data_IF_787793982158
#
_entry.id   IF_787793982158
#
_cell.length_a   1.000
_cell.length_b   1.000
_cell.length_c   1.000
_cell.angle_alpha   90.00
_cell.angle_beta   90.00
_cell.angle_gamma   90.00
#
_symmetry.space_group_name_H-M   'P 1'
#
loop_
_entity.id
_entity.type
_entity.pdbx_description
1 polymer ?
#
# COMPACT_ATOMS: atom_id res chain seq x y z
N UNK A 1 -7.31 13.12 -14.65
CA UNK A 1 -7.27 14.28 -14.68
C UNK A 1 -6.42 14.31 -16.48
N UNK A 2 -5.76 13.50 -16.63
CA UNK A 2 -5.61 13.11 -18.09
C UNK A 2 -6.53 13.03 -18.84
N UNK A 3 -7.55 12.91 -18.94
CA UNK A 3 -9.38 12.75 -20.03
C UNK A 3 -9.18 14.05 -20.23
N UNK A 4 -8.84 15.37 -19.74
CA UNK A 4 -9.14 16.75 -19.75
C UNK A 4 -8.80 17.41 -21.40
N UNK A 5 -7.77 17.05 -21.80
CA UNK A 5 -7.05 17.93 -22.83
C UNK A 5 -7.38 16.86 -23.97
N UNK A 6 -7.53 15.61 -24.27
CA UNK A 6 -7.97 14.71 -25.03
C UNK A 6 -9.18 15.01 -25.40
N UNK A 7 -10.13 15.39 -24.42
CA UNK A 7 -11.41 15.03 -24.63
C UNK A 7 -12.02 16.39 -25.47
N UNK A 8 -10.92 17.51 -25.15
CA UNK A 8 -10.91 18.99 -25.55
C UNK A 8 -10.21 19.16 -26.77
N UNK A 9 -9.29 18.37 -27.77
CA UNK A 9 -8.85 17.73 -28.31
C UNK A 9 -10.00 17.35 -29.79
N UNK A 10 -10.52 16.22 -28.89
CA UNK A 10 -12.15 15.66 -29.92
C UNK A 10 -12.74 16.31 -29.81
N UNK A 11 -13.17 17.46 -28.85
CA UNK A 11 -14.64 18.11 -29.19
C UNK A 11 -14.02 18.93 -30.27
N UNK A 12 -12.54 19.60 -30.05
CA UNK A 12 -12.33 20.75 -31.27
C UNK A 12 -12.34 19.86 -32.60
N UNK A 13 -11.95 19.06 -32.56
CA UNK A 13 -11.91 17.89 -33.62
C UNK A 13 -13.43 18.08 -34.57
N UNK A 14 -14.07 17.55 -33.33
CA UNK A 14 -15.43 17.35 -33.72
C UNK A 14 -16.71 18.68 -34.58
N UNK A 15 -16.32 19.83 -33.79
CA UNK A 15 -16.48 21.07 -34.27
C UNK A 15 -15.61 21.53 -35.24
N UNK A 16 -14.69 21.69 -35.53
CA UNK A 16 -13.82 22.23 -37.15
C UNK A 16 -14.32 21.04 -37.78
N UNK A 17 -14.98 19.96 -37.91
CA UNK A 17 -15.37 19.49 -39.22
C UNK A 17 -16.95 19.43 -39.37
N UNK A 18 -17.47 20.57 -40.78
CA UNK A 18 -18.42 20.51 -41.10
C UNK A 18 -20.13 19.42 -41.58
N UNK A 19 -18.92 18.29 -41.91
CA UNK A 19 -19.38 17.30 -42.83
C UNK A 19 -19.57 16.10 -41.57
N UNK A 20 -19.20 16.06 -39.78
CA UNK A 20 -19.41 15.13 -39.38
C UNK A 20 -20.96 14.58 -38.85
N UNK A 21 -21.18 13.50 -38.82
CA UNK A 21 -22.81 13.36 -38.31
C UNK A 21 -23.22 13.19 -36.87
N UNK A 22 -24.01 14.11 -36.98
CA UNK A 22 -24.97 14.66 -35.63
C UNK A 22 -24.92 13.70 -34.57
N UNK A 23 -24.72 11.94 -34.88
CA UNK A 23 -24.93 11.10 -33.92
C UNK A 23 -23.98 10.75 -33.06
N UNK A 24 -22.27 11.40 -33.61
CA UNK A 24 -20.92 11.48 -33.18
C UNK A 24 -21.09 12.75 -32.04
N UNK A 25 -21.94 13.49 -32.32
CA UNK A 25 -22.18 15.04 -31.23
C UNK A 25 -22.56 14.67 -30.28
N UNK A 26 -23.63 13.95 -30.50
CA UNK A 26 -24.65 12.96 -29.28
C UNK A 26 -23.88 12.22 -28.72
N UNK A 27 -22.69 11.14 -28.99
CA UNK A 27 -21.73 10.19 -28.22
C UNK A 27 -21.24 11.01 -27.41
N UNK A 28 -20.19 11.96 -28.02
CA UNK A 28 -19.63 13.03 -27.26
C UNK A 28 -19.98 13.94 -26.67
N UNK A 29 -21.17 14.37 -26.41
CA UNK A 29 -21.98 15.35 -25.48
C UNK A 29 -21.91 14.01 -24.05
N UNK A 30 -22.63 13.13 -24.49
CA UNK A 30 -22.63 12.16 -23.46
C UNK A 30 -21.98 11.62 -22.68
N UNK A 31 -21.06 11.19 -23.05
CA UNK A 31 -19.19 10.81 -23.03
C UNK A 31 -19.04 11.97 -21.98
N UNK A 32 -18.83 13.24 -22.18
CA UNK A 32 -18.26 14.08 -21.79
C UNK A 32 -19.64 14.60 -20.48
N UNK A 33 -20.68 14.43 -20.70
CA UNK A 33 -21.00 14.43 -19.20
C UNK A 33 -21.32 13.16 -18.25
N UNK A 34 -21.35 12.19 -18.82
CA UNK A 34 -20.36 11.21 -17.67
C UNK A 34 -18.92 11.08 -17.23
N UNK A 35 -17.94 11.71 -18.49
CA UNK A 35 -17.21 12.15 -17.66
C UNK A 35 -17.13 13.52 -16.30
N UNK A 36 -17.82 14.21 -16.67
CA UNK A 36 -17.83 15.35 -15.61
C UNK A 36 -18.46 14.94 -14.62
N UNK A 37 -20.17 13.86 -14.63
CA UNK A 37 -20.05 13.83 -13.12
C UNK A 37 -19.31 12.82 -12.70
N UNK A 38 -19.07 11.77 -13.06
CA UNK A 38 -17.75 11.10 -12.44
C UNK A 38 -16.48 11.84 -11.61
N UNK A 39 -16.19 12.83 -12.54
CA UNK A 39 -15.09 13.77 -12.36
C UNK A 39 -15.11 14.32 -11.08
N UNK A 40 -16.36 14.90 -10.82
CA UNK A 40 -17.00 15.81 -9.74
C UNK A 40 -17.33 15.05 -8.77
N UNK A 41 -17.81 13.72 -8.75
CA UNK A 41 -18.24 12.96 -7.80
C UNK A 41 -16.94 12.12 -6.74
N UNK A 42 -16.19 11.66 -8.12
CA UNK A 42 -14.58 11.18 -7.60
C UNK A 42 -13.48 12.12 -7.02
N UNK A 43 -13.82 13.56 -7.33
CA UNK A 43 -12.51 14.56 -6.74
C UNK A 43 -13.13 14.81 -5.36
N UNK A 44 -14.52 14.16 -5.06
CA UNK A 44 -14.84 14.34 -3.15
C UNK A 44 -14.63 13.03 -2.29
N UNK A 45 -14.19 12.27 -2.97
CA UNK A 45 -14.26 10.89 -2.32
C UNK A 45 -13.02 10.28 -2.15
N UNK A 46 -12.00 10.52 -3.18
CA UNK A 46 -10.51 10.09 -3.07
C UNK A 46 -9.53 11.21 -2.84
N UNK A 47 -8.88 10.97 -1.95
CA UNK A 47 -7.46 11.61 -1.98
C UNK A 47 -6.40 11.57 -3.75
N UNK A 48 -5.89 12.50 -3.69
CA UNK A 48 -4.50 12.52 -4.32
C UNK A 48 -3.61 11.13 -4.29
N UNK A 49 -3.54 10.86 -2.86
CA UNK A 49 -2.76 9.71 -2.40
C UNK A 49 -3.36 8.62 -2.59
N UNK A 50 -4.55 8.62 -2.41
CA UNK A 50 -5.59 6.99 -3.31
C UNK A 50 -5.86 7.21 -4.62
N UNK A 51 -5.96 8.08 -5.75
CA UNK A 51 -5.57 8.00 -6.70
C UNK A 51 -4.53 7.31 -7.26
N UNK A 52 -3.00 7.76 -6.49
CA UNK A 52 -1.83 7.55 -6.84
C UNK A 52 -1.77 5.54 -6.16
N UNK A 53 -1.90 5.51 -5.19
CA UNK A 53 -1.94 3.81 -4.38
C UNK A 53 -2.73 2.76 -5.88
N UNK A 54 -4.48 3.80 -6.38
CA UNK A 54 -4.90 3.06 -7.10
C UNK A 54 -3.79 2.48 -8.54
N UNK A 55 -3.06 4.10 -8.95
CA UNK A 55 -2.22 3.26 -10.30
C UNK A 55 -1.54 2.84 -10.33
N UNK A 56 -0.43 2.78 -8.92
CA UNK A 56 0.79 2.06 -9.09
C UNK A 56 0.59 1.12 -8.16
N UNK A 57 -0.20 0.77 -7.06
CA UNK A 57 -0.09 -0.42 -6.54
C UNK A 57 -1.26 -1.42 -6.79
N UNK A 58 -2.44 -0.84 -6.99
CA UNK A 58 -3.34 -1.97 -7.60
C UNK A 58 -3.43 -2.19 -9.15
N UNK A 59 -3.08 -1.67 -9.83
CA UNK A 59 -2.84 -1.91 -11.26
C UNK A 59 -1.42 -2.63 -11.20
N UNK A 60 -0.64 -2.61 -10.66
CA UNK A 60 0.66 -3.65 -10.49
C UNK A 60 0.19 -4.67 -10.07
N UNK A 61 -0.74 -5.33 -8.95
CA UNK A 61 -1.31 -6.20 -8.42
C UNK A 61 -2.37 -7.39 -9.68
N UNK A 62 -3.11 -5.93 -10.92
CA UNK A 62 -3.98 -6.63 -11.37
C UNK A 62 -3.29 -7.15 -12.77
N UNK A 63 -1.99 -6.58 -13.14
CA UNK A 63 -1.04 -7.28 -14.15
C UNK A 63 -0.38 -8.90 -13.37
N UNK A 64 -0.26 -8.99 -12.08
CA UNK A 64 0.69 -10.43 -11.72
C UNK A 64 -0.39 -11.05 -11.69
N UNK A 65 -1.50 -10.55 -11.23
CA UNK A 65 -3.18 -11.64 -11.47
C UNK A 65 -2.65 -12.28 -12.77
N UNK A 66 -3.22 -11.24 -13.70
CA UNK A 66 -3.10 -11.26 -15.39
C UNK A 66 -2.28 -12.61 -15.74
N UNK A 67 -0.92 -12.87 -15.31
CA UNK A 67 0.29 -13.84 -15.57
C UNK A 67 -0.65 -14.99 -14.77
N UNK A 68 -1.21 -15.09 -13.26
CA UNK A 68 -1.20 -16.18 -12.90
C UNK A 68 -2.43 -16.72 -13.27
N UNK A 69 -3.73 -16.38 -14.08
CA UNK A 69 -4.70 -16.84 -14.43
C UNK A 69 -4.84 -18.02 -15.25
N UNK A 70 -3.61 -18.20 -16.51
CA UNK A 70 -3.80 -19.20 -17.14
C UNK A 70 -2.69 -20.44 -16.40
N UNK A 71 -1.84 -20.07 -15.44
CA UNK A 71 -1.46 -21.01 -14.33
C UNK A 71 -2.77 -21.76 -13.00
N UNK A 72 -3.31 -21.46 -13.19
CA UNK A 72 -4.12 -21.65 -12.38
C UNK A 72 -5.76 -23.03 -13.29
N UNK A 73 -5.72 -22.52 -14.04
CA UNK A 73 -6.35 -23.26 -14.95
C UNK A 73 -5.83 -24.57 -15.22
N UNK A 74 -4.57 -24.18 -15.71
CA UNK A 74 -3.50 -25.42 -16.07
C UNK A 74 -3.33 -26.26 -14.65
N UNK A 75 -2.94 -25.97 -13.90
CA UNK A 75 -2.91 -26.69 -12.38
C UNK A 75 -4.56 -27.54 -12.32
N UNK A 76 -5.51 -27.07 -12.55
CA UNK A 76 -6.59 -28.02 -12.31
C UNK A 76 -6.63 -29.38 -13.21
N UNK A 77 -6.45 -28.68 -14.40
CA UNK A 77 -6.52 -29.90 -15.65
C UNK A 77 -5.47 -31.13 -15.26
N UNK A 78 -3.72 -30.97 -14.90
CA UNK A 78 -2.85 -31.49 -14.53
C UNK A 78 -3.03 -32.26 -13.57
N UNK A 79 -4.04 -31.97 -12.58
CA UNK A 79 -4.64 -32.73 -11.21
C UNK A 79 -5.03 -33.94 -11.78
N UNK A 80 -6.47 -33.54 -12.57
CA UNK A 80 -7.45 -34.63 -13.07
C UNK A 80 -6.97 -35.50 -14.13
N UNK A 81 -6.07 -35.04 -15.00
CA UNK A 81 -5.08 -36.27 -16.01
C UNK A 81 -4.03 -36.70 -14.63
N UNK A 82 -3.53 -35.83 -13.94
CA UNK A 82 -2.38 -37.40 -13.43
C UNK A 82 -2.96 -37.81 -12.20
N UNK A 83 -4.55 -37.69 -11.87
CA UNK A 83 -4.95 -38.96 -11.07
C UNK A 83 -5.39 -39.75 -11.99
N UNK A 84 -5.84 -39.25 -13.14
CA UNK A 84 -7.04 -40.33 -14.45
C UNK A 84 -5.28 -41.64 -14.72
N UNK A 85 -4.07 -40.91 -15.00
CA UNK A 85 -3.50 -41.91 -14.81
C UNK A 85 -2.34 -42.81 -13.91
N UNK A 86 -2.93 -41.96 -12.75
CA UNK A 86 -2.45 -42.87 -11.35
C UNK A 86 -3.53 -43.83 -11.62
N UNK A 87 -4.64 -44.03 -11.41
CA UNK A 87 -6.26 -44.55 -11.48
C UNK A 87 -5.73 -46.26 -12.39
N UNK A 88 -5.35 -45.76 -13.62
CA UNK A 88 -5.17 -46.73 -14.32
C UNK A 88 -4.13 -47.69 -14.32
N UNK A 89 -3.21 -47.21 -13.27
CA UNK A 89 -1.57 -48.20 -13.19
C UNK A 89 -1.53 -48.69 -11.99
N UNK A 90 -2.33 -47.69 -10.61
CA UNK A 90 -2.51 -48.74 -9.31
C UNK A 90 -3.53 -48.71 -8.81
N UNK A 91 -4.75 -48.19 -9.36
CA UNK A 91 -5.72 -48.87 -9.39
C UNK A 91 -6.49 -48.28 -7.76
N UNK A 92 -7.50 -48.88 -7.37
CA UNK A 92 -8.02 -48.12 -6.09
C UNK A 92 -7.09 -47.63 -5.23
N UNK A 93 -5.88 -47.65 -5.18
CA UNK A 93 -5.25 -47.27 -4.48
C UNK A 93 -4.75 -46.20 -4.13
N UNK A 94 -4.59 -45.33 -5.00
CA UNK A 94 -4.85 -43.44 -5.90
C UNK A 94 -5.77 -42.77 -4.54
N UNK A 95 -6.68 -43.55 -3.88
CA UNK A 95 -7.90 -42.84 -2.98
C UNK A 95 -7.10 -42.80 -1.82
N UNK A 96 -6.07 -43.31 -1.55
CA UNK A 96 -5.36 -43.20 -0.20
C UNK A 96 -4.88 -42.07 -0.43
N UNK A 97 -3.36 -42.08 -1.56
CA UNK A 97 -2.78 -40.45 -1.45
C UNK A 97 -3.17 -39.38 -1.41
N UNK A 98 -4.63 -39.03 -2.36
CA UNK A 98 -5.83 -38.25 -2.28
C UNK A 98 -6.09 -38.00 -1.19
N UNK A 99 -6.81 -38.60 -0.51
CA UNK A 99 -7.33 -38.43 0.50
C UNK A 99 -6.44 -37.91 1.91
N UNK A 100 -4.48 -38.53 1.71
CA UNK A 100 -4.53 -37.26 2.87
C UNK A 100 -3.80 -36.12 1.74
N UNK A 101 -3.55 -35.90 0.46
CA UNK A 101 -3.70 -34.76 0.42
C UNK A 101 -4.81 -33.90 0.44
N UNK A 102 -5.80 -34.22 0.62
CA UNK A 102 -7.15 -33.88 1.12
C UNK A 102 -7.19 -33.54 2.30
N UNK A 103 -6.93 -34.48 3.53
CA UNK A 103 -6.37 -33.93 4.69
C UNK A 103 -5.70 -32.71 5.01
N UNK A 104 -4.80 -32.66 3.98
CA UNK A 104 -3.44 -31.52 4.38
C UNK A 104 -4.19 -30.13 3.86
N UNK A 105 -5.15 -30.01 3.08
CA UNK A 105 -6.04 -28.66 2.93
C UNK A 105 -6.04 -27.91 4.35
N UNK A 106 -7.07 -28.65 4.83
CA UNK A 106 -7.30 -27.73 6.48
C UNK A 106 -6.17 -27.81 7.58
N UNK A 107 -5.21 -28.88 7.38
CA UNK A 107 -4.32 -28.45 8.43
C UNK A 107 -3.68 -27.47 7.90
N UNK A 108 -2.98 -27.28 6.65
CA UNK A 108 -2.29 -25.24 6.32
C UNK A 108 -3.04 -24.70 6.30
N UNK A 109 -4.51 -24.88 6.12
CA UNK A 109 -5.60 -23.65 5.94
C UNK A 109 -5.30 -23.20 7.76
N UNK A 110 -5.54 -24.37 8.68
CA UNK A 110 -5.33 -23.65 10.37
C UNK A 110 -4.15 -23.37 10.69
N UNK A 111 -3.46 -24.02 10.01
CA UNK A 111 -1.97 -23.16 10.56
C UNK A 111 -1.68 -21.65 9.56
N UNK A 112 -1.70 -21.78 8.58
CA UNK A 112 -2.44 -19.89 7.66
C UNK A 112 -2.55 -19.30 8.43
N UNK A 113 -4.16 -19.52 9.03
CA UNK A 113 -4.83 -18.42 9.96
C UNK A 113 -4.03 -18.33 11.54
N UNK A 114 -3.66 -19.11 12.12
CA UNK A 114 -2.19 -18.97 13.50
C UNK A 114 -1.50 -18.08 12.82
N UNK A 115 -0.27 -18.33 11.68
CA UNK A 115 0.21 -17.49 10.99
C UNK A 115 -0.30 -16.20 10.80
N UNK A 116 -1.21 -16.06 10.54
CA UNK A 116 -1.62 -14.33 10.32
C UNK A 116 -1.60 -13.60 11.43
N UNK A 117 -2.24 -14.72 12.65
CA UNK A 117 -2.57 -14.18 14.09
C UNK A 117 -1.52 -13.79 14.59
N UNK A 118 -0.50 -14.69 14.83
CA UNK A 118 0.90 -14.03 15.28
C UNK A 118 1.86 -13.38 14.43
N UNK A 119 1.66 -12.83 12.96
CA UNK A 119 2.07 -11.80 12.03
C UNK A 119 1.33 -10.74 12.48
N UNK A 120 0.27 -10.40 12.60
CA UNK A 120 -0.74 -9.35 13.23
C UNK A 120 -0.19 -9.01 14.47
N UNK A 121 0.34 -9.66 15.46
CA UNK A 121 0.75 -9.24 16.79
C UNK A 121 2.12 -8.80 16.53
N UNK A 122 2.79 -9.88 16.27
CA UNK A 122 4.70 -9.08 15.71
C UNK A 122 4.65 -7.77 15.12
N UNK A 123 3.19 -7.13 14.19
CA UNK A 123 3.52 -6.17 13.71
C UNK A 123 3.09 -4.85 14.63
N UNK A 124 2.20 -5.00 15.52
CA UNK A 124 2.15 -4.04 16.81
C UNK A 124 3.24 -4.11 17.62
N UNK A 125 3.83 -5.04 17.92
CA UNK A 125 4.85 -5.13 18.75
C UNK A 125 6.05 -4.31 17.60
N UNK A 126 6.48 -4.74 16.88
CA UNK A 126 7.18 -3.85 15.72
C UNK A 126 6.57 -2.20 15.62
N UNK A 127 5.69 -2.09 15.61
CA UNK A 127 4.99 -0.87 15.67
C UNK A 127 5.53 0.26 17.02
N UNK A 128 4.81 -0.15 18.16
CA UNK A 128 5.40 -0.18 19.37
C UNK A 128 6.82 0.78 19.40
N UNK A 129 7.83 -0.56 18.97
CA UNK A 129 9.31 -0.39 19.53
C UNK A 129 9.67 0.76 18.25
N UNK A 130 9.00 0.90 16.97
CA UNK A 130 9.70 2.03 16.05
C UNK A 130 8.71 3.25 16.58
N UNK A 131 7.82 3.56 17.09
CA UNK A 131 7.37 4.80 17.90
C UNK A 131 8.23 5.13 18.90
N UNK A 132 8.63 4.36 19.82
CA UNK A 132 9.45 4.33 21.25
C UNK A 132 10.99 4.95 20.69
N UNK A 133 11.10 4.18 19.40
CA UNK A 133 12.39 4.60 19.31
C UNK A 133 12.40 5.78 18.30
N UNK A 134 11.38 6.22 17.58
CA UNK A 134 11.02 7.62 17.43
C UNK A 134 11.32 8.64 18.08
N UNK A 135 10.54 8.08 19.48
CA UNK A 135 10.93 9.28 20.45
C UNK A 135 12.25 9.61 21.13
N UNK A 136 12.42 8.63 21.07
CA UNK A 136 14.53 8.38 21.76
C UNK A 136 14.97 9.43 20.70
N UNK A 137 14.78 8.77 19.52
CA UNK A 137 15.93 9.31 18.28
C UNK A 137 15.44 10.93 18.49
N UNK A 138 14.16 11.35 18.34
CA UNK A 138 13.78 13.00 18.67
C UNK A 138 14.40 14.10 19.72
N UNK A 139 14.61 13.15 20.66
CA UNK A 139 15.09 13.76 22.16
C UNK A 139 16.72 13.72 21.86
N UNK A 140 17.42 13.06 20.99
CA UNK A 140 18.70 13.11 20.92
C UNK A 140 19.01 13.87 19.80
N UNK A 141 17.92 14.31 18.48
CA UNK A 141 18.32 15.33 17.75
C UNK A 141 18.21 16.34 18.21
N UNK A 142 17.22 16.87 19.18
CA UNK A 142 16.40 18.30 19.71
C UNK A 142 18.40 18.58 20.60
N UNK A 143 18.93 17.72 21.34
CA UNK A 143 19.98 17.68 22.30
C UNK A 143 20.80 18.14 21.61
N UNK A 144 21.27 17.09 20.57
CA UNK A 144 22.25 17.30 19.55
C UNK A 144 22.37 18.79 18.72
N UNK A 145 21.34 19.09 18.46
CA UNK A 145 21.04 20.47 17.47
C UNK A 145 21.43 21.52 18.51
N UNK A 146 21.02 21.62 20.10
CA UNK A 146 21.07 22.46 20.79
C UNK A 146 22.68 22.94 21.09
N UNK A 147 23.37 21.59 21.03
CA UNK A 147 24.50 21.83 22.01
C UNK A 147 25.43 22.05 20.34
N UNK A 148 24.90 21.78 19.78
CA UNK A 148 25.84 22.06 18.38
C UNK A 148 25.96 23.66 18.20
N UNK A 149 24.55 24.40 17.99
CA UNK A 149 24.15 25.57 17.64
C UNK A 149 25.16 26.51 19.01
N UNK A 150 24.75 26.00 20.59
CA UNK A 150 25.41 26.44 21.34
C UNK A 150 27.18 26.77 21.43
N UNK A 151 27.70 25.84 20.74
CA UNK A 151 29.37 25.77 20.51
C UNK A 151 29.52 26.89 19.27
N UNK A 152 28.64 26.76 17.78
CA UNK A 152 28.77 27.51 17.36
C UNK A 152 27.99 28.93 17.34
N UNK A 153 27.76 29.57 18.21
CA UNK A 153 27.19 30.78 18.52
C UNK A 153 28.54 31.93 19.07
N UNK A 154 28.78 31.64 19.77
CA UNK A 154 30.49 32.27 20.43
C UNK A 154 31.50 30.95 20.37
N UNK A 155 32.78 31.62 20.26
CA UNK A 155 33.95 30.65 20.42
C UNK A 155 34.41 30.53 21.68
N UNK A 156 33.56 31.49 22.59
CA UNK A 156 33.53 31.33 24.31
C UNK A 156 33.08 30.16 25.11
N UNK A 157 32.04 29.58 24.09
CA UNK A 157 30.89 28.96 24.59
C UNK A 157 31.65 27.19 25.39
N UNK A 158 32.38 26.99 25.93
CA UNK A 158 32.27 25.89 26.30
C UNK A 158 31.65 24.85 26.42
N UNK A 159 31.36 23.69 26.28
CA UNK A 159 30.47 22.48 26.64
C UNK A 159 30.74 21.58 27.61
N UNK A 160 30.55 22.48 28.56
CA UNK A 160 30.61 21.31 29.92
C UNK A 160 30.41 19.91 29.83
N UNK A 161 30.97 19.15 30.42
CA UNK A 161 29.67 18.22 31.13
C UNK A 161 28.56 18.39 31.61
N UNK A 162 29.14 18.98 32.48
CA UNK A 162 28.10 19.75 33.65
C UNK A 162 26.71 20.63 33.28
N UNK A 163 26.99 21.47 32.16
CA UNK A 163 26.10 22.10 31.26
C UNK A 163 25.56 21.03 30.38
N UNK A 164 26.25 20.04 29.75
CA UNK A 164 25.36 18.88 28.92
C UNK A 164 24.40 17.85 29.99
N UNK A 165 25.05 17.70 31.10
CA UNK A 165 23.98 16.68 31.37
C UNK A 165 22.82 17.46 32.28
N UNK A 166 23.09 19.01 32.92
CA UNK A 166 22.06 19.56 33.39
C UNK A 166 20.51 19.99 32.24
N UNK A 167 21.57 20.59 31.06
CA UNK A 167 20.24 20.23 29.98
C UNK A 167 19.70 19.48 29.56
N UNK A 168 20.27 18.38 29.71
CA UNK A 168 19.97 16.76 29.00
C UNK A 168 18.57 16.79 30.26
N UNK A 169 18.87 17.09 31.09
CA UNK A 169 17.78 16.67 32.10
C UNK A 169 16.68 17.75 32.06
N UNK A 170 16.80 19.11 32.30
CA UNK A 170 15.81 20.43 31.65
C UNK A 170 15.23 19.48 30.44
N UNK A 171 16.09 19.13 29.61
CA UNK A 171 14.81 18.42 28.27
C UNK A 171 13.96 17.68 28.33
N UNK A 172 14.28 16.63 29.22
CA UNK A 172 13.81 15.62 29.23
C UNK A 172 12.40 16.06 30.20
N UNK A 173 12.26 16.93 31.05
CA UNK A 173 11.54 17.49 32.18
C UNK A 173 10.46 18.55 31.15
N UNK A 174 10.80 18.69 30.33
CA UNK A 174 9.66 19.54 29.22
C UNK A 174 9.12 18.92 28.15
N UNK A 175 9.55 17.26 28.04
CA UNK A 175 9.41 16.67 27.20
C UNK A 175 7.48 16.47 27.22
N UNK A 176 6.86 16.06 28.37
CA UNK A 176 6.17 16.15 29.26
C UNK A 176 5.06 16.63 28.51
N UNK A 177 5.22 18.04 29.17
CA UNK A 177 4.60 19.57 28.85
C UNK A 177 4.02 19.43 27.23
N UNK A 178 4.75 19.50 26.44
CA UNK A 178 4.98 19.65 25.15
C UNK A 178 4.86 18.29 24.43
N UNK A 179 4.74 16.98 24.56
CA UNK A 179 3.96 16.12 23.97
C UNK A 179 2.62 15.92 24.43
N UNK A 180 2.17 16.47 25.08
CA UNK A 180 0.38 16.93 25.54
C UNK A 180 -0.22 18.01 24.51
N UNK A 181 0.84 18.84 24.33
CA UNK A 181 -0.13 20.33 23.38
C UNK A 181 -0.94 19.43 22.15
N UNK A 182 -1.87 19.62 22.01
CA UNK A 182 -2.96 19.61 20.84
C UNK A 182 -1.74 20.15 19.44
N UNK A 183 -1.29 18.91 18.47
CA UNK A 183 -0.26 19.43 17.53
C UNK A 183 -1.51 19.81 16.16
#
# INVERSE_FOLDING_TARGET
MFLNPQLLKFLIAFVSDPGTYAWVGFVSAILMFVALKLSNLARRQYTIGETVNLMSVDAQKLMDVTNYIHLTWSTVLQIVLSIYFLWRELGPSVLAGVGVMVLMIPVNAVLATKNRKIQVKNMKYKDKRLKIMNEILSGIKVSVITFSVYVMVDSNNVLSAEKAFTSITLFNILRFPLATLPM
#
